data_IF_030718881916
#
_entry.id   IF_030718881916
#
_cell.length_a   1.000
_cell.length_b   1.000
_cell.length_c   1.000
_cell.angle_alpha   90.00
_cell.angle_beta   90.00
_cell.angle_gamma   90.00
#
_symmetry.space_group_name_H-M   'P 1'
#
loop_
_entity.id
_entity.type
_entity.pdbx_description
1 polymer ?
#
# COMPACT_ATOMS: atom_id res chain seq x y z
N UNK A 1 9.44 -16.38 -19.16
CA UNK A 1 9.52 -16.52 -18.10
C UNK A 1 10.19 -15.06 -18.40
N UNK A 2 10.09 -14.12 -17.51
CA UNK A 2 10.18 -12.91 -17.33
C UNK A 2 11.72 -12.82 -16.67
N UNK A 3 12.62 -12.52 -17.63
CA UNK A 3 13.90 -12.13 -16.70
C UNK A 3 13.30 -11.37 -15.37
N UNK A 4 13.99 -11.93 -14.03
CA UNK A 4 14.03 -11.34 -12.97
C UNK A 4 15.41 -10.23 -12.85
N UNK A 5 14.35 -8.40 -12.74
CA UNK A 5 15.50 -7.91 -12.60
C UNK A 5 16.03 -7.62 -11.52
N UNK A 6 15.60 -8.09 -10.38
CA UNK A 6 16.68 -7.56 -9.27
C UNK A 6 16.94 -8.90 -8.60
N UNK A 7 18.15 -9.78 -10.03
CA UNK A 7 19.14 -10.37 -9.57
C UNK A 7 19.93 -10.40 -10.75
N UNK A 8 21.42 -10.37 -10.39
CA UNK A 8 22.35 -10.26 -11.48
C UNK A 8 22.73 -11.64 -12.25
N UNK A 9 23.64 -11.59 -13.17
CA UNK A 9 23.92 -12.79 -13.72
C UNK A 9 24.54 -13.65 -12.80
N UNK A 10 25.05 -13.40 -11.56
CA UNK A 10 25.56 -14.68 -10.72
C UNK A 10 24.20 -15.02 -9.83
N UNK A 11 22.95 -14.43 -10.20
CA UNK A 11 21.60 -14.55 -8.60
C UNK A 11 21.72 -14.16 -7.84
N UNK A 12 22.64 -12.80 -7.62
CA UNK A 12 22.86 -12.17 -6.52
C UNK A 12 21.75 -10.39 -6.50
N UNK A 13 20.95 -10.73 -5.66
CA UNK A 13 20.22 -9.48 -4.82
C UNK A 13 20.46 -8.14 -5.61
N UNK A 14 20.00 -7.27 -6.28
CA UNK A 14 20.49 -6.15 -6.94
C UNK A 14 19.55 -5.22 -6.58
N UNK A 15 19.49 -4.16 -6.28
CA UNK A 15 18.48 -2.79 -6.58
C UNK A 15 19.16 -2.35 -7.81
N UNK A 16 17.84 -2.66 -8.62
CA UNK A 16 17.81 -2.21 -10.20
C UNK A 16 18.19 -0.75 -10.40
N UNK A 17 19.68 -0.14 -10.94
CA UNK A 17 19.91 1.25 -11.62
C UNK A 17 18.72 1.97 -12.46
N UNK A 18 18.18 2.72 -11.76
CA UNK A 18 17.22 3.64 -12.84
C UNK A 18 17.39 4.89 -12.73
N UNK A 19 18.48 5.67 -12.90
CA UNK A 19 19.39 6.60 -12.85
C UNK A 19 18.91 7.39 -14.83
N UNK A 20 19.24 6.20 -15.56
CA UNK A 20 18.53 7.03 -16.77
C UNK A 20 17.32 6.94 -17.20
N UNK A 21 16.39 6.48 -16.79
CA UNK A 21 15.22 6.36 -16.74
C UNK A 21 14.33 7.80 -16.57
N UNK A 22 13.30 8.51 -17.81
CA UNK A 22 12.98 9.58 -17.78
C UNK A 22 12.09 9.69 -16.39
N UNK A 23 12.00 11.15 -15.42
CA UNK A 23 10.49 10.87 -14.64
C UNK A 23 9.53 10.86 -15.54
N UNK A 24 8.68 10.64 -15.15
CA UNK A 24 6.97 10.58 -15.23
C UNK A 24 6.16 10.75 -14.34
N UNK A 25 5.02 10.89 -14.34
CA UNK A 25 4.26 10.79 -13.54
C UNK A 25 3.59 9.82 -13.52
N UNK A 26 3.53 9.07 -12.01
CA UNK A 26 2.86 7.61 -11.75
C UNK A 26 2.23 7.24 -10.90
N UNK A 27 1.29 6.15 -11.17
CA UNK A 27 0.18 5.85 -9.82
C UNK A 27 -0.06 4.29 -9.57
N UNK A 28 -0.52 4.19 -8.70
CA UNK A 28 -0.32 2.54 -8.37
C UNK A 28 -1.81 2.85 -7.33
N UNK A 29 -2.75 1.78 -7.80
CA UNK A 29 -3.45 1.18 -7.08
C UNK A 29 -3.86 -0.14 -6.57
N UNK A 30 -4.43 -0.34 -4.92
CA UNK A 30 -4.13 -1.21 -4.72
C UNK A 30 -5.27 -1.97 -3.71
N UNK A 31 -5.57 -3.17 -3.23
CA UNK A 31 -6.82 -3.32 -2.61
C UNK A 31 -6.78 -4.70 -1.30
N UNK A 32 -7.04 -4.30 -0.33
CA UNK A 32 -7.10 -5.59 0.75
C UNK A 32 -8.55 -5.66 1.08
N UNK A 33 -8.99 -7.14 1.67
CA UNK A 33 -9.99 -6.99 2.15
C UNK A 33 -9.79 -8.23 3.51
N UNK A 34 -10.28 -7.28 4.92
CA UNK A 34 -10.32 -7.82 5.98
C UNK A 34 -11.29 -8.45 6.72
N UNK A 35 -11.30 -9.58 6.47
CA UNK A 35 -12.67 -10.77 6.70
C UNK A 35 -12.70 -10.87 8.08
N UNK A 36 -14.43 -10.84 8.79
CA UNK A 36 -13.93 -10.88 10.26
C UNK A 36 -15.46 -11.15 10.75
N UNK A 37 -16.32 -11.55 11.67
CA UNK A 37 -17.49 -12.04 12.67
C UNK A 37 -18.20 -10.96 12.34
N UNK A 38 -19.51 -11.04 11.70
CA UNK A 38 -20.58 -9.75 11.61
C UNK A 38 -20.72 -9.04 12.81
N UNK A 39 -20.74 -9.37 14.14
CA UNK A 39 -20.47 -8.82 15.47
C UNK A 39 -19.34 -7.69 15.61
N UNK A 40 -18.49 -8.12 15.11
CA UNK A 40 -17.29 -7.28 14.81
C UNK A 40 -17.58 -6.14 13.96
N UNK A 41 -17.92 -6.17 12.41
CA UNK A 41 -18.11 -5.05 11.52
C UNK A 41 -19.52 -4.10 11.94
N UNK A 42 -20.70 -5.06 12.75
CA UNK A 42 -21.38 -3.97 13.36
C UNK A 42 -20.15 -3.12 14.36
N UNK A 43 -19.72 -3.83 15.34
CA UNK A 43 -19.10 -2.54 16.46
C UNK A 43 -18.53 -1.74 15.80
N UNK A 44 -17.59 -1.92 14.81
CA UNK A 44 -17.47 -0.72 13.64
C UNK A 44 -17.95 0.55 13.08
N UNK A 45 -19.17 -0.33 12.47
CA UNK A 45 -20.19 0.50 11.90
C UNK A 45 -20.63 1.25 12.55
N UNK A 46 -21.48 0.97 13.75
CA UNK A 46 -21.57 1.38 15.05
C UNK A 46 -20.98 2.81 15.89
N UNK A 47 -19.54 2.11 16.05
CA UNK A 47 -18.69 2.86 16.79
C UNK A 47 -18.68 2.79 17.92
N UNK A 48 -18.82 1.28 18.38
CA UNK A 48 -18.85 1.33 19.66
C UNK A 48 -17.40 0.29 19.92
N UNK A 49 -16.82 -0.03 19.03
CA UNK A 49 -15.44 -0.45 19.53
C UNK A 49 -14.93 0.30 20.43
N UNK A 50 -14.38 -0.54 21.57
CA UNK A 50 -13.63 0.00 22.83
C UNK A 50 -12.22 0.80 22.28
N UNK A 51 -11.88 0.27 21.34
CA UNK A 51 -10.72 1.14 20.81
C UNK A 51 -11.03 2.28 19.81
N UNK A 52 -12.00 2.73 20.07
CA UNK A 52 -12.77 4.01 18.96
C UNK A 52 -12.54 3.99 17.77
N UNK A 53 -12.18 5.20 16.72
CA UNK A 53 -11.95 4.87 15.40
C UNK A 53 -10.99 4.21 14.83
N UNK A 54 -11.18 3.09 14.57
CA UNK A 54 -10.38 1.78 14.10
C UNK A 54 -9.97 2.33 12.68
N UNK A 55 -11.57 2.05 11.76
CA UNK A 55 -11.53 2.68 10.34
C UNK A 55 -10.40 4.06 10.33
N UNK A 56 -10.16 5.00 11.16
CA UNK A 56 -9.38 5.86 11.03
C UNK A 56 -8.02 5.98 11.09
N UNK A 57 -7.89 5.10 12.22
CA UNK A 57 -6.44 4.53 12.54
C UNK A 57 -5.68 3.63 11.36
N UNK A 58 -6.52 2.73 11.02
CA UNK A 58 -6.16 2.38 9.71
C UNK A 58 -5.81 3.18 8.33
N UNK A 59 -6.35 3.97 7.76
CA UNK A 59 -6.36 5.09 7.29
C UNK A 59 -4.81 5.66 7.25
N UNK A 60 -4.15 6.05 9.02
CA UNK A 60 -3.34 6.51 8.78
C UNK A 60 -2.28 5.97 9.03
N UNK A 61 -2.36 4.87 9.55
CA UNK A 61 -1.52 3.38 9.68
C UNK A 61 -1.13 2.95 8.08
N UNK A 62 -2.37 3.00 7.27
CA UNK A 62 -1.63 2.61 5.78
C UNK A 62 -1.08 4.24 5.26
N UNK A 63 -1.83 5.39 5.30
CA UNK A 63 -0.49 6.75 4.74
C UNK A 63 0.94 6.36 5.04
N UNK A 64 0.77 5.63 6.57
CA UNK A 64 2.06 5.79 7.66
C UNK A 64 2.94 4.87 6.48
N UNK A 65 2.19 3.71 6.25
CA UNK A 65 3.04 2.40 5.94
C UNK A 65 3.47 3.01 4.35
N UNK A 66 2.70 3.45 3.42
CA UNK A 66 3.57 3.70 2.45
C UNK A 66 4.90 4.49 2.01
N UNK A 67 4.48 5.72 3.08
CA UNK A 67 5.78 6.05 3.19
C UNK A 67 7.25 5.62 3.43
N UNK A 68 6.87 3.97 4.20
CA UNK A 68 8.07 3.32 4.78
C UNK A 68 7.91 2.10 3.81
N UNK A 69 7.69 2.43 2.51
CA UNK A 69 7.98 1.12 2.24
C UNK A 69 9.40 0.51 1.69
N UNK A 70 10.07 1.58 0.98
CA UNK A 70 11.93 1.10 1.07
C UNK A 70 12.44 0.49 2.41
N UNK A 71 11.68 1.05 3.75
CA UNK A 71 12.18 0.39 4.99
C UNK A 71 11.73 -0.76 4.66
N UNK A 72 10.59 -1.29 4.39
CA UNK A 72 10.16 -2.69 4.69
C UNK A 72 10.68 -3.60 3.83
N UNK A 73 10.41 -3.10 2.46
CA UNK A 73 11.10 -3.96 1.46
C UNK A 73 12.27 -3.57 0.57
N UNK A 74 13.35 -4.51 0.95
CA UNK A 74 14.65 -4.51 1.30
C UNK A 74 15.52 -3.91 -0.24
N UNK A 75 14.88 -4.20 -1.62
CA UNK A 75 15.49 -3.61 -2.88
C UNK A 75 14.43 -2.60 -3.75
N UNK A 76 13.17 -2.16 -2.69
CA UNK A 76 12.93 -0.83 -3.63
C UNK A 76 13.07 0.50 -3.52
N UNK A 77 13.10 1.19 -4.14
CA UNK A 77 13.75 2.76 -4.45
C UNK A 77 13.11 3.71 -3.09
N UNK A 78 13.82 4.08 -2.48
CA UNK A 78 13.40 5.75 -1.72
C UNK A 78 12.77 6.67 -2.72
N UNK A 79 11.10 6.46 -2.63
CA UNK A 79 10.69 7.86 -3.65
C UNK A 79 10.20 8.93 -2.87
N UNK A 80 10.11 10.21 -3.56
CA UNK A 80 9.63 11.17 -3.15
C UNK A 80 7.75 11.12 -3.48
N UNK A 81 7.18 10.29 -2.76
CA UNK A 81 5.80 10.03 -2.74
C UNK A 81 4.90 11.60 -2.87
N UNK A 82 4.33 11.67 -3.76
CA UNK A 82 3.28 13.03 -3.91
C UNK A 82 2.10 12.88 -3.41
N UNK A 83 1.59 11.95 -3.38
CA UNK A 83 0.27 11.70 -2.50
C UNK A 83 -0.24 10.30 -2.41
N UNK A 84 -0.46 10.16 -1.11
CA UNK A 84 -1.27 8.92 -0.69
C UNK A 84 -2.28 8.63 0.02
N UNK A 85 -3.55 8.13 -1.14
CA UNK A 85 -4.86 8.26 -0.37
C UNK A 85 -5.09 6.35 -0.05
N UNK A 86 -5.97 6.44 1.32
CA UNK A 86 -6.18 5.21 1.31
C UNK A 86 -8.14 5.38 2.46
N UNK A 87 -9.07 4.32 2.00
CA UNK A 87 -9.77 3.98 2.12
C UNK A 87 -10.32 3.11 2.58
N UNK A 88 -11.02 2.88 3.47
CA UNK A 88 -11.58 1.69 4.57
C UNK A 88 -12.92 1.73 4.45
N UNK A 89 -13.91 0.80 4.10
CA UNK A 89 -14.81 0.91 4.23
C UNK A 89 -15.49 -0.26 5.00
N UNK A 90 -16.97 -0.70 5.14
CA UNK A 90 -17.46 -2.02 5.67
C UNK A 90 -17.98 -2.14 4.41
N UNK A 91 -18.25 -3.62 4.20
CA UNK A 91 -18.91 -4.55 3.08
C UNK A 91 -20.57 -4.14 3.29
N UNK A 92 -20.96 -4.53 2.19
CA UNK A 92 -22.71 -4.85 2.48
C UNK A 92 -23.42 -5.76 2.75
N UNK A 93 -22.08 -6.82 2.64
CA UNK A 93 -23.06 -8.10 3.44
C UNK A 93 -22.32 -8.04 4.72
N UNK A 94 -21.80 -7.37 5.68
CA UNK A 94 -21.65 -7.16 6.97
C UNK A 94 -20.38 -8.64 7.08
N UNK A 95 -19.70 -9.10 6.29
CA UNK A 95 -18.57 -9.55 6.63
C UNK A 95 -16.79 -9.28 6.96
N UNK A 96 -16.76 -7.97 6.10
CA UNK A 96 -15.45 -7.49 6.05
C UNK A 96 -15.21 -5.85 5.80
N UNK A 97 -14.14 -5.76 6.27
CA UNK A 97 -13.66 -4.09 5.54
C UNK A 97 -13.28 -4.11 4.54
N UNK A 98 -13.67 -3.24 3.13
CA UNK A 98 -13.15 -3.19 1.77
C UNK A 98 -11.66 -2.28 2.22
N UNK A 99 -10.26 -2.26 1.57
CA UNK A 99 -9.59 -0.90 1.79
C UNK A 99 -8.87 -1.09 0.58
N UNK A 100 -8.44 0.21 0.28
CA UNK A 100 -8.12 0.90 -1.04
C UNK A 100 -7.12 1.81 -0.59
N UNK A 101 -5.90 1.29 -1.54
CA UNK A 101 -5.07 2.68 -1.31
C UNK A 101 -4.36 3.04 -2.97
N UNK A 102 -4.12 4.24 -3.09
CA UNK A 102 -3.50 5.03 -4.31
C UNK A 102 -2.27 5.85 -4.04
N UNK A 103 -1.31 5.55 -4.23
CA UNK A 103 -0.04 6.43 -4.23
C UNK A 103 0.38 6.88 -5.40
N UNK A 104 0.80 8.21 -5.50
CA UNK A 104 1.38 8.52 -6.72
C UNK A 104 2.77 9.20 -6.56
N UNK A 105 3.67 9.30 -7.82
CA UNK A 105 5.21 9.93 -7.36
C UNK A 105 5.33 10.55 -8.89
N UNK A 106 5.98 11.17 -8.90
CA UNK A 106 6.59 11.95 -9.93
C UNK A 106 8.12 10.87 -10.19
N UNK A 107 8.59 10.15 -10.86
CA UNK A 107 9.66 9.51 -10.56
C UNK A 107 10.23 8.10 -11.72
N UNK A 108 11.16 7.74 -11.26
CA UNK A 108 12.16 6.71 -12.45
C UNK A 108 11.93 5.54 -12.32
N UNK A 109 10.89 4.99 -11.21
CA UNK A 109 10.58 3.75 -11.39
C UNK A 109 9.21 3.94 -10.67
N UNK A 110 8.07 3.12 -10.94
CA UNK A 110 6.77 2.77 -10.54
C UNK A 110 6.76 2.83 -8.70
N UNK A 111 5.65 2.81 -8.36
CA UNK A 111 4.69 2.99 -7.08
C UNK A 111 3.87 2.31 -6.46
N UNK A 112 4.13 0.78 -7.25
CA UNK A 112 3.18 -0.36 -7.00
C UNK A 112 3.09 -1.26 -5.33
N UNK A 113 4.60 -0.84 -4.88
CA UNK A 113 4.72 -1.50 -3.70
C UNK A 113 4.34 -0.87 -2.49
N UNK A 114 4.45 0.74 -2.76
CA UNK A 114 4.17 1.84 -1.75
C UNK A 114 2.31 1.91 -1.35
#
# INVERSE_FOLDING_TARGET
MGEFTHFDSDGKAIMVDVGNKPITERVARAGATVIMAAETLRMIKDGTHHKGDVLGIARIAGIMAAKRTSDLIPLCHPLEITSVKVEADCDSSDTAVIITAMCLVSGRTGVEME
#
